data_IF_193672193156
#
_entry.id   IF_193672193156
#
_cell.length_a   1.000
_cell.length_b   1.000
_cell.length_c   1.000
_cell.angle_alpha   90.00
_cell.angle_beta   90.00
_cell.angle_gamma   90.00
#
_symmetry.space_group_name_H-M   'P 1'
#
loop_
_entity.id
_entity.type
_entity.pdbx_description
1 polymer ?
#
# COMPACT_ATOMS: atom_id res chain seq x y z
N UNK A 1 -11.88 34.36 -1.07
CA UNK A 1 -12.71 32.76 -1.66
C UNK A 1 -11.31 32.38 -2.84
N UNK A 2 -9.99 31.91 -1.62
CA UNK A 2 -8.70 31.65 -2.43
C UNK A 2 -8.23 30.68 -1.61
N UNK A 3 -9.12 29.77 -1.01
CA UNK A 3 -8.51 28.85 0.15
C UNK A 3 -8.90 27.49 -0.42
N UNK A 4 -10.26 27.87 -0.99
CA UNK A 4 -10.66 25.88 -1.55
C UNK A 4 -9.53 25.44 -2.64
N UNK A 5 -9.71 26.62 -3.64
CA UNK A 5 -8.62 26.31 -5.05
C UNK A 5 -7.26 25.38 -5.19
N UNK A 6 -6.60 26.22 -3.60
CA UNK A 6 -5.54 25.33 -3.53
C UNK A 6 -5.53 24.15 -2.31
N UNK A 7 -6.68 23.71 -1.46
CA UNK A 7 -7.06 22.40 -1.02
C UNK A 7 -6.97 21.42 -2.30
N UNK A 8 -7.82 21.58 -3.24
CA UNK A 8 -8.23 20.75 -4.33
C UNK A 8 -7.32 20.06 -5.08
N UNK A 9 -6.66 21.83 -5.47
CA UNK A 9 -5.06 21.89 -6.36
C UNK A 9 -3.99 20.65 -5.81
N UNK A 10 -4.27 20.29 -4.23
CA UNK A 10 -2.95 20.08 -3.37
C UNK A 10 -4.05 18.21 -3.38
N UNK A 11 -5.23 17.82 -3.37
CA UNK A 11 -5.70 17.15 -2.83
C UNK A 11 -5.18 16.13 -4.73
N UNK A 12 -5.96 16.82 -6.16
CA UNK A 12 -5.39 16.26 -7.25
C UNK A 12 -4.26 16.12 -7.56
N UNK A 13 -2.82 16.80 -7.02
CA UNK A 13 -1.60 16.49 -6.92
C UNK A 13 -1.35 15.51 -6.06
N UNK A 14 -1.95 15.61 -5.33
CA UNK A 14 -1.58 14.24 -4.35
C UNK A 14 -2.20 12.76 -5.07
N UNK A 15 -3.48 12.96 -5.33
CA UNK A 15 -4.10 11.62 -6.70
C UNK A 15 -2.78 11.39 -7.37
N UNK A 16 -2.19 12.15 -7.91
CA UNK A 16 -1.57 12.04 -9.28
C UNK A 16 -0.93 11.21 -9.16
N UNK A 17 -0.14 10.51 -8.67
CA UNK A 17 1.07 9.83 -8.42
C UNK A 17 0.98 8.16 -7.98
N UNK A 18 0.94 7.11 -9.05
CA UNK A 18 0.73 5.80 -8.95
C UNK A 18 1.05 5.51 -7.08
N UNK A 19 2.35 6.00 -6.99
CA UNK A 19 2.60 5.71 -5.11
C UNK A 19 1.34 6.05 -4.06
N UNK A 20 0.81 7.22 -4.42
CA UNK A 20 0.40 7.53 -3.22
C UNK A 20 -1.26 6.89 -3.37
N UNK A 21 -1.80 6.63 -4.83
CA UNK A 21 -2.99 5.93 -4.76
C UNK A 21 -2.41 4.61 -4.48
N UNK A 22 -2.10 3.72 -4.47
CA UNK A 22 -1.70 2.58 -3.55
C UNK A 22 -1.11 2.47 -2.35
N UNK A 23 -0.99 3.92 -1.95
CA UNK A 23 -1.20 4.07 -0.20
C UNK A 23 -2.19 4.07 0.55
N UNK A 24 -3.24 4.91 -0.47
CA UNK A 24 -4.38 5.23 0.00
C UNK A 24 -5.86 3.75 0.16
N UNK A 25 -5.38 3.56 -1.03
CA UNK A 25 -5.90 1.73 -1.36
C UNK A 25 -5.49 1.26 0.04
N UNK A 26 -4.59 0.59 0.27
CA UNK A 26 -4.07 0.28 1.58
C UNK A 26 -4.46 0.44 2.61
N UNK A 27 -4.35 2.24 2.97
CA UNK A 27 -5.26 2.45 3.86
C UNK A 27 -6.91 2.05 4.12
N UNK A 28 -7.81 2.47 3.05
CA UNK A 28 -9.11 1.94 2.83
C UNK A 28 -9.00 0.25 3.08
N UNK A 29 -7.91 -0.15 2.68
CA UNK A 29 -8.54 -2.17 2.88
C UNK A 29 -8.35 -2.09 4.70
N UNK A 30 -7.20 -1.96 4.87
CA UNK A 30 -6.63 -1.97 6.81
C UNK A 30 -7.61 -1.48 7.63
N UNK A 31 -8.19 0.22 6.82
CA UNK A 31 -9.39 0.90 7.52
C UNK A 31 -10.85 0.00 7.64
N UNK A 32 -11.23 -0.84 6.57
CA UNK A 32 -12.35 -1.26 6.27
C UNK A 32 -12.19 -2.75 6.98
N UNK A 33 -10.76 -3.20 6.93
CA UNK A 33 -11.07 -4.34 8.36
C UNK A 33 -10.99 -4.34 9.58
N UNK A 34 -10.08 -3.38 9.87
CA UNK A 34 -10.14 -3.01 11.13
C UNK A 34 -11.32 -2.34 11.90
N UNK A 35 -12.20 -1.37 11.34
CA UNK A 35 -13.83 -1.07 11.32
C UNK A 35 -15.14 -2.59 11.46
N UNK A 36 -14.98 -3.10 10.11
CA UNK A 36 -15.62 -4.38 10.42
C UNK A 36 -15.06 -5.17 11.64
N UNK A 37 -13.89 -5.33 12.01
CA UNK A 37 -13.78 -5.99 13.01
C UNK A 37 -14.12 -5.29 14.83
N UNK A 38 -14.04 -4.53 14.53
CA UNK A 38 -14.53 -3.45 16.03
C UNK A 38 -16.20 -3.27 15.53
N UNK A 39 -16.80 -3.42 14.50
CA UNK A 39 -18.10 -3.60 14.36
C UNK A 39 -18.61 -5.01 14.87
N UNK A 40 -18.08 -6.15 14.67
CA UNK A 40 -18.28 -7.45 15.05
C UNK A 40 -18.26 -7.56 16.57
N UNK A 41 -17.30 -6.76 17.37
CA UNK A 41 -16.60 -7.08 18.61
C UNK A 41 -17.32 -6.20 19.21
N UNK A 42 -17.90 -5.02 19.31
CA UNK A 42 -18.56 -4.20 20.02
C UNK A 42 -20.02 -3.51 20.02
N UNK A 43 -20.31 -4.10 18.26
CA UNK A 43 -22.12 -3.97 18.20
C UNK A 43 -22.78 -5.32 18.17
N UNK A 44 -21.96 -6.36 18.08
CA UNK A 44 -22.21 -7.85 17.87
C UNK A 44 -23.17 -7.90 16.57
N UNK A 45 -22.77 -7.01 15.33
CA UNK A 45 -23.43 -7.46 14.22
C UNK A 45 -23.53 -8.45 13.51
N UNK A 46 -24.74 -9.17 12.95
CA UNK A 46 -24.73 -10.28 12.78
C UNK A 46 -23.58 -10.96 11.44
N UNK A 47 -22.92 -12.11 12.19
CA UNK A 47 -21.61 -12.27 11.11
C UNK A 47 -21.47 -12.52 9.85
N UNK A 48 -22.93 -13.05 9.20
CA UNK A 48 -23.60 -13.03 7.88
C UNK A 48 -23.69 -11.80 7.02
N UNK A 49 -24.27 -10.35 7.86
CA UNK A 49 -24.11 -9.37 7.00
C UNK A 49 -23.05 -8.71 7.29
N UNK A 50 -22.11 -8.68 8.03
CA UNK A 50 -20.64 -8.35 8.24
C UNK A 50 -19.47 -9.20 7.11
N UNK A 51 -20.35 -10.35 7.08
CA UNK A 51 -19.40 -11.50 5.72
C UNK A 51 -19.50 -11.00 4.36
N UNK A 52 -20.54 -9.96 4.34
CA UNK A 52 -20.59 -9.71 2.78
C UNK A 52 -19.53 -9.14 2.14
N UNK A 53 -18.61 -9.49 1.13
CA UNK A 53 -17.77 -8.90 0.48
C UNK A 53 -17.31 -7.37 -0.03
N UNK A 54 -16.61 -6.93 0.94
CA UNK A 54 -16.24 -5.33 0.29
C UNK A 54 -15.44 -5.62 -1.05
N UNK A 55 -16.46 -6.18 -2.25
CA UNK A 55 -15.84 -6.09 -3.31
C UNK A 55 -14.78 -4.82 -3.42
N UNK A 56 -15.06 -3.52 -3.29
CA UNK A 56 -14.57 -2.34 -3.42
C UNK A 56 -12.70 -2.91 -2.65
N UNK A 57 -12.42 -3.74 -1.80
CA UNK A 57 -10.82 -3.87 -1.08
C UNK A 57 -10.70 -5.35 -2.36
N UNK A 58 -11.18 -6.02 -2.97
CA UNK A 58 -10.71 -6.85 -4.11
C UNK A 58 -10.31 -6.06 -5.22
N UNK A 59 -11.56 -5.12 -5.70
CA UNK A 59 -11.12 -3.90 -6.95
C UNK A 59 -9.63 -2.93 -6.55
N UNK A 60 -9.41 -2.60 -5.09
CA UNK A 60 -7.84 -1.78 -5.07
C UNK A 60 -7.08 -2.70 -4.70
N UNK A 61 -6.91 -4.17 -4.77
CA UNK A 61 -6.06 -5.12 -4.53
C UNK A 61 -5.63 -5.51 -5.74
N UNK A 62 -6.81 -5.50 -7.06
CA UNK A 62 -6.59 -5.41 -9.03
C UNK A 62 -6.17 -4.07 -9.34
N UNK A 63 -6.13 -2.82 -9.09
CA UNK A 63 -6.08 -1.91 -9.53
C UNK A 63 -3.91 -1.64 -8.56
N UNK A 64 -3.86 -2.19 -7.70
CA UNK A 64 -2.17 -2.22 -6.86
C UNK A 64 -1.58 -3.33 -8.01
N UNK A 65 -2.24 -4.22 -8.61
CA UNK A 65 -1.37 -5.09 -9.71
C UNK A 65 -1.40 -4.28 -10.70
N UNK A 66 -2.26 -3.65 -11.05
CA UNK A 66 -2.12 -2.99 -12.68
C UNK A 66 -1.12 -1.69 -12.42
N UNK A 67 -0.90 -1.11 -11.07
CA UNK A 67 -0.34 0.19 -10.87
C UNK A 67 1.19 -0.71 -10.77
N UNK A 68 1.54 -1.85 -10.12
CA UNK A 68 3.11 -2.74 -9.86
C UNK A 68 3.55 -2.38 -11.63
N UNK A 69 2.56 -2.99 -12.39
CA UNK A 69 3.39 -2.73 -14.28
C UNK A 69 4.01 -1.54 -14.35
N UNK A 70 2.94 -0.01 -14.47
CA UNK A 70 3.15 0.77 -14.77
C UNK A 70 4.38 1.63 -13.70
N UNK A 71 4.18 1.30 -12.47
CA UNK A 71 5.64 2.13 -11.38
C UNK A 71 6.84 1.30 -11.86
N UNK A 72 6.75 -0.56 -12.21
CA UNK A 72 8.09 -0.74 -12.85
C UNK A 72 8.61 -0.17 -14.10
N UNK A 73 7.71 0.23 -14.95
CA UNK A 73 8.29 1.02 -16.25
C UNK A 73 8.86 2.35 -15.96
N UNK A 74 8.05 2.90 -15.00
CA UNK A 74 8.57 4.07 -15.19
C UNK A 74 9.86 4.62 -13.63
N UNK A 75 10.01 3.28 -13.10
CA UNK A 75 11.86 3.41 -12.42
C UNK A 75 12.63 4.14 -12.96
N UNK A 76 13.10 5.88 -12.67
CA UNK A 76 14.30 6.13 -13.00
C UNK A 76 15.08 6.68 -11.64
N UNK A 77 16.13 5.96 -11.96
CA UNK A 77 17.14 6.47 -10.55
C UNK A 77 18.44 6.45 -11.11
N UNK A 78 19.01 7.75 -10.55
CA UNK A 78 20.02 7.87 -11.68
C UNK A 78 21.42 6.79 -11.11
N UNK A 79 21.52 6.02 -9.84
CA UNK A 79 22.30 4.99 -9.21
C UNK A 79 21.38 3.79 -9.69
N UNK A 80 22.18 2.98 -10.48
CA UNK A 80 22.16 1.48 -11.11
C UNK A 80 22.21 0.49 -9.48
N UNK A 81 22.60 0.43 -8.35
CA UNK A 81 22.24 -0.64 -7.39
C UNK A 81 20.62 0.09 -6.99
N UNK A 82 20.05 1.51 -6.81
CA UNK A 82 19.02 1.60 -6.68
C UNK A 82 17.85 1.05 -7.31
N UNK A 83 18.08 1.75 -8.48
CA UNK A 83 17.37 1.33 -9.39
C UNK A 83 16.82 -0.36 -9.39
N UNK A 84 18.00 -1.26 -9.47
CA UNK A 84 17.93 -2.85 -9.24
C UNK A 84 17.14 -3.02 -8.16
N UNK A 85 17.34 -2.45 -6.67
CA UNK A 85 16.44 -2.77 -5.77
C UNK A 85 15.23 -2.58 -5.77
N UNK A 86 14.88 -1.12 -6.40
CA UNK A 86 13.47 -0.62 -6.67
C UNK A 86 12.43 -1.92 -7.51
N UNK A 87 13.18 -1.75 -8.94
CA UNK A 87 12.73 -2.79 -9.39
C UNK A 87 12.48 -4.11 -8.68
N UNK A 88 13.54 -5.09 -8.37
CA UNK A 88 13.35 -6.30 -7.31
C UNK A 88 11.61 -5.88 -6.24
N UNK A 89 11.93 -4.98 -5.74
CA UNK A 89 10.92 -4.50 -4.71
C UNK A 89 9.12 -4.88 -5.31
N UNK A 90 9.54 -3.38 -6.67
CA UNK A 90 7.96 -3.87 -7.26
C UNK A 90 7.93 -4.82 -8.04
N UNK A 91 9.15 -5.82 -8.27
CA UNK A 91 8.55 -6.93 -8.85
C UNK A 91 8.29 -8.09 -7.61
N UNK A 92 8.38 -7.79 -6.36
CA UNK A 92 7.75 -8.84 -5.58
C UNK A 92 6.70 -8.26 -5.04
N UNK A 93 6.37 -6.88 -5.03
CA UNK A 93 4.68 -6.67 -4.74
C UNK A 93 3.91 -7.00 -6.13
N UNK A 94 4.36 -6.62 -7.23
CA UNK A 94 3.66 -7.43 -8.64
C UNK A 94 3.44 -9.13 -7.98
N UNK A 95 4.21 -9.91 -7.64
CA UNK A 95 3.99 -11.64 -7.37
C UNK A 95 2.93 -11.55 -6.10
N UNK A 96 3.28 -10.61 -5.12
CA UNK A 96 2.21 -10.57 -4.31
C UNK A 96 0.85 -10.22 -4.38
N UNK A 97 0.71 -8.95 -5.40
CA UNK A 97 -0.92 -9.22 -5.81
C UNK A 97 -1.28 -10.02 -7.11
N UNK A 98 -0.11 -10.54 -7.56
CA UNK A 98 -0.48 -11.63 -8.68
C UNK A 98 -1.25 -12.80 -8.07
N UNK A 99 -0.83 -13.09 -7.06
CA UNK A 99 -1.19 -14.28 -6.49
C UNK A 99 -1.92 -14.24 -5.47
N UNK A 100 -1.97 -13.09 -4.96
CA UNK A 100 -3.61 -12.57 -4.43
C UNK A 100 -4.90 -12.76 -5.06
N UNK A 101 -4.75 -11.50 -5.99
CA UNK A 101 -5.55 -11.62 -7.07
C UNK A 101 -5.67 -13.20 -7.81
N UNK A 102 -4.83 -14.17 -7.52
CA UNK A 102 -5.58 -15.80 -8.31
C UNK A 102 -6.03 -16.42 -7.20
N UNK A 103 -5.87 -16.27 -6.08
CA UNK A 103 -6.36 -17.05 -4.96
C UNK A 103 -8.21 -16.56 -4.06
N UNK A 104 -7.93 -14.68 -5.01
CA UNK A 104 -9.48 -14.55 -4.77
C UNK A 104 -10.32 -15.02 -5.88
N UNK A 105 -9.52 -14.84 -6.90
CA UNK A 105 -10.57 -15.61 -8.33
C UNK A 105 -10.84 -17.10 -8.18
N UNK A 106 -9.76 -18.08 -7.27
CA UNK A 106 -10.34 -19.39 -7.14
C UNK A 106 -11.13 -19.83 -6.27
N UNK A 107 -11.44 -18.86 -4.59
CA UNK A 107 -11.78 -19.29 -3.77
C UNK A 107 -13.71 -18.65 -3.75
N UNK A 108 -13.77 -17.24 -4.45
CA UNK A 108 -14.74 -16.80 -4.72
C UNK A 108 -14.86 -17.25 -5.84
N UNK A 109 -14.44 -16.68 -6.79
CA UNK A 109 -15.51 -17.31 -8.41
C UNK A 109 -15.29 -18.55 -8.71
N UNK A 110 -14.44 -19.57 -8.36
CA UNK A 110 -14.29 -20.84 -8.85
C UNK A 110 -14.82 -21.55 -7.88
N UNK A 111 -15.28 -20.98 -6.61
CA UNK A 111 -15.97 -21.93 -5.39
C UNK A 111 -14.83 -23.11 -4.58
N UNK A 112 -13.40 -22.70 -4.98
CA UNK A 112 -12.41 -23.66 -4.47
C UNK A 112 -12.26 -23.84 -3.05
N UNK A 113 -12.53 -24.48 -2.44
CA UNK A 113 -12.06 -24.38 -0.82
C UNK A 113 -10.92 -23.89 -0.05
N UNK A 114 -11.03 -22.56 0.78
CA UNK A 114 -9.68 -22.00 1.26
C UNK A 114 -9.36 -22.74 1.99
N UNK A 115 -9.48 -23.41 2.57
CA UNK A 115 -8.43 -25.53 2.85
C UNK A 115 -7.90 -26.00 2.20
N UNK A 116 -7.76 -25.66 1.03
CA UNK A 116 -7.17 -26.37 -0.07
C UNK A 116 -5.65 -26.27 0.46
N UNK A 117 -4.91 -27.34 0.19
CA UNK A 117 -3.53 -27.29 0.89
C UNK A 117 -2.35 -26.74 -0.57
N UNK A 118 -2.83 -26.38 -1.86
CA UNK A 118 -2.68 -25.69 -2.66
C UNK A 118 -3.01 -24.05 -2.74
N UNK A 119 -4.28 -24.05 -2.32
CA UNK A 119 -4.31 -22.04 -1.79
C UNK A 119 -3.97 -21.82 -0.81
N UNK A 120 -3.42 -22.63 0.50
CA UNK A 120 -2.75 -22.57 1.59
C UNK A 120 -0.77 -22.24 1.00
N UNK A 121 -0.59 -23.15 -0.12
CA UNK A 121 0.81 -22.52 -0.38
C UNK A 121 0.86 -21.52 -1.15
N UNK A 122 0.11 -21.24 -2.10
CA UNK A 122 -0.29 -19.68 -2.41
C UNK A 122 -0.19 -18.74 -1.70
N UNK A 123 -1.03 -18.76 -0.65
CA UNK A 123 -1.15 -17.80 0.47
C UNK A 123 0.45 -17.86 1.08
N UNK A 124 0.52 -18.83 1.32
CA UNK A 124 2.38 -18.44 2.24
C UNK A 124 3.50 -17.96 1.22
N UNK A 125 3.35 -18.33 -0.20
CA UNK A 125 4.29 -17.58 -0.96
C UNK A 125 3.96 -16.06 -1.06
N UNK A 126 2.81 -16.04 -1.53
CA UNK A 126 2.33 -14.81 -1.76
C UNK A 126 2.73 -13.74 -0.34
N UNK A 127 2.44 -14.17 1.00
CA UNK A 127 3.29 -13.89 1.83
C UNK A 127 4.94 -13.60 2.26
N UNK A 128 5.45 -14.42 1.38
CA UNK A 128 6.94 -14.48 1.36
C UNK A 128 7.25 -13.30 0.33
N UNK A 129 6.61 -12.96 -0.77
CA UNK A 129 7.15 -11.52 -1.76
C UNK A 129 6.70 -10.48 -0.93
N UNK A 130 5.66 -10.44 0.12
CA UNK A 130 5.13 -9.11 0.96
C UNK A 130 6.65 -9.24 1.73
N UNK A 131 6.84 -10.41 2.37
CA UNK A 131 8.37 -9.97 3.84
C UNK A 131 9.47 -9.26 2.61
N UNK A 132 9.66 -10.18 1.52
CA UNK A 132 10.78 -9.79 0.47
C UNK A 132 11.01 -8.50 0.34
N UNK A 133 9.62 -7.70 -0.23
CA UNK A 133 9.67 -6.52 -0.02
C UNK A 133 9.77 -5.63 1.15
N UNK A 134 9.85 -5.79 2.24
CA UNK A 134 9.95 -5.36 3.33
C UNK A 134 11.58 -5.50 3.48
N UNK A 135 12.13 -6.24 3.62
CA UNK A 135 13.32 -6.63 3.77
C UNK A 135 14.22 -5.66 2.97
N UNK A 136 13.99 -5.63 1.39
CA UNK A 136 14.39 -4.77 0.08
C UNK A 136 14.13 -3.38 0.52
N UNK A 137 13.40 -2.87 1.49
CA UNK A 137 12.49 -1.71 2.00
C UNK A 137 14.12 -1.06 2.66
N UNK A 138 14.84 -1.81 3.76
CA UNK A 138 15.79 -1.37 4.80
C UNK A 138 16.88 -0.79 3.46
N UNK A 139 17.76 -1.63 2.88
CA UNK A 139 19.14 -0.86 2.20
C UNK A 139 18.28 -0.11 1.30
N UNK A 140 17.52 0.36 0.87
CA UNK A 140 16.71 0.97 -0.28
C UNK A 140 16.52 2.12 0.15
N UNK A 141 15.96 2.32 1.71
CA UNK A 141 16.10 3.55 2.44
C UNK A 141 17.57 4.27 2.43
N UNK A 142 18.05 3.57 2.97
CA UNK A 142 19.58 3.84 3.41
C UNK A 142 20.30 4.39 2.29
N UNK A 143 20.30 3.54 1.32
CA UNK A 143 20.73 3.75 -0.24
C UNK A 143 20.07 5.60 -0.95
N UNK A 144 18.83 5.62 -0.82
CA UNK A 144 18.06 7.27 -1.00
C UNK A 144 18.11 8.23 -0.14
N UNK A 145 18.62 7.82 1.26
CA UNK A 145 18.89 8.59 2.73
C UNK A 145 16.96 8.89 3.08
N UNK A 146 16.42 8.26 2.48
CA UNK A 146 14.84 8.62 2.84
C UNK A 146 14.36 7.55 4.38
N UNK A 147 15.49 7.42 4.77
CA UNK A 147 15.26 6.75 6.40
C UNK A 147 15.19 7.28 7.50
N UNK A 148 13.62 8.25 7.45
CA UNK A 148 13.27 8.76 8.71
C UNK A 148 12.85 7.75 9.14
N UNK A 149 12.66 8.42 10.98
CA UNK A 149 12.24 7.00 11.71
C UNK A 149 10.47 6.76 11.55
N UNK A 150 10.04 7.81 11.09
CA UNK A 150 8.44 7.39 10.56
C UNK A 150 8.63 6.12 9.37
N UNK A 151 9.49 6.00 8.37
CA UNK A 151 9.78 4.83 7.09
C UNK A 151 10.10 3.56 7.72
N UNK A 152 11.04 3.94 8.83
CA UNK A 152 11.33 2.48 9.59
C UNK A 152 10.41 2.13 10.15
N UNK A 153 9.51 2.87 11.21
CA UNK A 153 8.21 2.51 12.42
C UNK A 153 7.68 1.96 11.25
N UNK A 154 6.89 2.17 10.30
CA UNK A 154 5.98 1.42 9.43
C UNK A 154 7.15 -0.08 9.16
N UNK A 155 7.75 -0.29 8.36
CA UNK A 155 8.54 -1.28 8.05
C UNK A 155 8.29 -2.49 9.47
N UNK A 156 8.61 -1.81 10.49
CA UNK A 156 8.55 -2.95 11.45
C UNK A 156 7.37 -3.12 11.93
N UNK A 157 6.46 -2.26 11.76
CA UNK A 157 4.85 -2.52 11.84
C UNK A 157 4.24 -3.64 10.92
N UNK A 158 4.68 -3.44 9.63
CA UNK A 158 4.77 -4.53 8.42
C UNK A 158 5.46 -5.61 8.77
N UNK A 159 6.48 -5.77 9.31
CA UNK A 159 7.38 -6.94 9.32
C UNK A 159 6.80 -8.06 10.12
N UNK A 160 6.01 -7.97 11.27
CA UNK A 160 5.75 -9.12 11.96
C UNK A 160 4.35 -9.84 11.25
N UNK A 161 3.81 -8.22 10.55
CA UNK A 161 2.48 -9.23 10.21
C UNK A 161 2.93 -9.99 8.53
N UNK A 162 3.56 -9.69 8.19
CA UNK A 162 3.80 -10.58 6.84
C UNK A 162 5.20 -11.53 7.59
N UNK A 163 5.72 -11.70 8.28
CA UNK A 163 6.20 -12.98 8.98
C UNK A 163 5.31 -14.27 9.79
N UNK A 164 4.32 -13.46 10.60
CA UNK A 164 2.88 -14.48 10.77
C UNK A 164 2.49 -14.75 9.03
N UNK A 165 1.60 -14.23 8.61
CA UNK A 165 1.21 -14.58 7.04
C UNK A 165 2.32 -15.81 6.22
N UNK A 166 3.54 -15.15 6.67
CA UNK A 166 4.48 -16.61 6.23
C UNK A 166 4.03 -17.83 6.44
N UNK A 167 4.50 -18.05 7.63
CA UNK A 167 4.48 -19.10 8.98
C UNK A 167 2.95 -19.90 9.00
N UNK A 168 2.17 -19.38 8.40
CA UNK A 168 0.99 -19.70 8.24
C UNK A 168 0.45 -19.99 9.93
N UNK A 169 0.70 -18.92 10.87
CA UNK A 169 0.04 -18.45 12.26
C UNK A 169 -1.22 -17.73 12.00
N UNK A 170 -2.20 -18.24 12.84
CA UNK A 170 -3.46 -17.50 13.34
C UNK A 170 -3.19 -16.43 14.46
N UNK A 171 -3.66 -15.01 14.14
CA UNK A 171 -3.30 -14.27 14.94
C UNK A 171 -4.74 -13.12 14.94
N UNK A 172 -4.84 -12.99 15.76
CA UNK A 172 -6.23 -11.70 15.69
C UNK A 172 -6.66 -10.95 14.83
N UNK A 173 -7.67 -10.83 14.39
CA UNK A 173 -7.76 -10.00 12.60
C UNK A 173 -7.48 -8.59 13.53
N UNK A 174 -8.27 -7.91 14.64
CA UNK A 174 -7.68 -7.23 15.01
C UNK A 174 -6.56 -6.30 15.14
N UNK A 175 -5.70 -7.16 15.48
CA UNK A 175 -4.39 -6.58 15.64
C UNK A 175 -3.74 -6.75 14.46
N UNK A 176 -4.41 -7.93 13.55
CA UNK A 176 -3.85 -7.24 12.23
C UNK A 176 -4.44 -6.05 11.43
N UNK A 177 -5.68 -5.54 11.86
CA UNK A 177 -6.13 -4.93 11.36
C UNK A 177 -5.54 -3.39 11.72
N UNK A 178 -5.12 -2.98 13.12
CA UNK A 178 -4.87 -2.43 13.73
C UNK A 178 -3.47 -2.50 12.94
N UNK A 179 -2.93 -2.81 13.08
CA UNK A 179 -1.05 -2.85 12.72
C UNK A 179 -0.61 -2.24 11.20
N UNK A 180 -1.87 -3.14 10.18
CA UNK A 180 -1.88 -2.49 9.12
C UNK A 180 -2.71 -1.34 9.17
N UNK A 181 -3.40 -1.11 9.48
CA UNK A 181 -3.87 0.75 9.78
C UNK A 181 -2.97 1.45 9.77
N UNK A 182 -2.35 1.30 11.45
CA UNK A 182 -1.61 2.33 11.79
C UNK A 182 -0.20 2.41 10.62
N UNK A 183 0.74 1.52 10.34
CA UNK A 183 1.45 1.03 8.96
C UNK A 183 0.96 2.02 7.68
N UNK A 184 -0.61 1.90 7.04
CA UNK A 184 -1.02 2.92 6.09
C UNK A 184 -1.35 3.96 6.09
N UNK A 185 -1.53 4.56 7.91
CA UNK A 185 -1.68 5.99 8.28
C UNK A 185 -0.22 6.65 7.96
N UNK A 186 0.93 6.08 8.16
CA UNK A 186 2.16 6.34 8.68
C UNK A 186 2.49 6.62 7.11
N UNK A 187 2.63 5.77 5.99
CA UNK A 187 2.46 5.52 4.79
C UNK A 187 1.83 6.95 4.29
N UNK A 188 0.62 7.26 4.16
CA UNK A 188 0.21 8.42 4.00
C UNK A 188 0.62 9.76 4.29
N UNK A 189 1.01 9.42 5.27
CA UNK A 189 1.71 10.81 6.06
C UNK A 189 2.67 10.97 5.65
N UNK A 190 3.33 10.31 5.23
CA UNK A 190 4.62 10.42 4.71
C UNK A 190 5.36 10.87 3.68
N UNK A 191 3.91 10.22 2.95
CA UNK A 191 3.98 10.83 1.01
C UNK A 191 3.53 11.85 0.97
N UNK A 192 2.10 12.03 1.82
CA UNK A 192 2.02 13.37 1.68
C UNK A 192 2.94 14.71 2.01
N UNK A 193 4.25 14.76 2.69
CA UNK A 193 4.75 15.14 3.31
C UNK A 193 5.99 15.74 2.02
N UNK A 194 6.19 14.29 1.35
CA UNK A 194 7.27 14.12 0.20
C UNK A 194 6.99 14.50 -1.16
N UNK A 195 5.03 14.63 -1.30
CA UNK A 195 4.70 15.56 -2.55
C UNK A 195 4.06 16.86 -2.47
N UNK A 196 3.61 16.87 -1.01
CA UNK A 196 3.57 18.31 -0.80
C UNK A 196 4.92 19.45 -0.50
N UNK A 197 5.94 18.72 -0.61
CA UNK A 197 7.63 19.20 -0.78
C UNK A 197 7.54 19.58 -2.44
N UNK A 198 7.29 18.67 -3.07
CA UNK A 198 7.48 18.89 -4.19
C UNK A 198 6.46 20.10 -5.49
N UNK A 199 5.15 20.06 -4.69
CA UNK A 199 4.37 20.90 -5.42
C UNK A 199 4.52 22.36 -4.91
N UNK A 200 5.16 22.70 -3.54
CA UNK A 200 5.55 23.58 -3.64
C UNK A 200 6.69 24.22 -3.95
N UNK A 201 7.72 23.29 -4.48
CA UNK A 201 9.02 23.73 -5.31
C UNK A 201 8.35 23.94 -6.83
N UNK A 202 7.68 23.46 -7.34
CA UNK A 202 6.93 23.58 -8.76
C UNK A 202 6.16 24.76 -8.71
N UNK A 203 5.13 24.81 -7.63
CA UNK A 203 4.48 26.29 -7.43
C UNK A 203 5.49 27.45 -7.39
N UNK A 204 6.47 27.79 -6.70
CA UNK A 204 7.72 28.47 -6.32
C UNK A 204 8.32 28.41 -8.07
N UNK A 205 8.64 27.74 -8.54
CA UNK A 205 9.46 27.68 -9.94
C UNK A 205 8.17 28.32 -10.86
N UNK A 206 6.98 28.26 -10.91
CA UNK A 206 5.98 28.83 -11.60
C UNK A 206 5.95 30.51 -11.48
N UNK A 207 5.85 30.87 -10.14
CA UNK A 207 5.91 31.96 -9.23
C UNK A 207 7.26 32.68 -9.82
N UNK A 208 8.08 31.98 -9.81
CA UNK A 208 9.69 32.78 -10.60
C UNK A 208 9.44 32.85 -12.06
N UNK A 209 8.57 32.17 -12.63
CA UNK A 209 8.90 31.95 -14.12
C UNK A 209 7.71 32.77 -14.80
N UNK A 210 6.72 34.03 -14.04
CA UNK A 210 5.92 34.78 -14.73
C UNK A 210 6.96 36.29 -15.68
N UNK A 211 7.33 35.99 -16.59
CA UNK A 211 8.31 37.40 -17.04
C UNK A 211 7.19 38.66 -16.05
N UNK A 212 7.96 39.86 -15.76
CA UNK A 212 7.50 41.10 -15.60
C UNK A 212 7.21 41.93 -16.44
N UNK A 213 5.97 41.56 -16.33
CA UNK A 213 5.24 42.31 -17.13
C UNK A 213 5.17 44.11 -17.17
N UNK A 214 6.60 44.44 -17.60
CA UNK A 214 6.88 45.93 -17.63
C UNK A 214 6.44 46.32 -18.32
#
# INVERSE_FOLDING_TARGET
>A
MVFEDDALAKAVFFLSTTETRSQLYRLLQYGSKFTKWAFIQHWQLDRDAANAPSNVTQFFRFLQFLEMADLYRNVREPLRAVRVLRRLRITCFFFFYLIENYVVLRTRVLGVSPRDPFIRRLRRGCNGFWLMSILLAFPLDRMMQRGTMLSTIKKLLDLPVASVGLSGLRVSDGLFGALGLASAQIGVYTRWVEVMAKFQQQHLKRLGATPDIA
#
